data_IF_819012175270
#
_entry.id   IF_819012175270
#
_cell.length_a   1.000
_cell.length_b   1.000
_cell.length_c   1.000
_cell.angle_alpha   90.00
_cell.angle_beta   90.00
_cell.angle_gamma   90.00
#
_symmetry.space_group_name_H-M   'P 1'
#
loop_
_entity.id
_entity.type
_entity.pdbx_description
1 polymer ?
#
# COMPACT_ATOMS: atom_id res chain seq x y z
N UNK A 1 -6.16 66.54 -48.68
CA UNK A 1 -5.67 65.30 -48.70
C UNK A 1 -5.44 64.33 -47.36
N UNK A 2 -5.83 63.33 -47.50
CA UNK A 2 -5.90 62.31 -46.49
C UNK A 2 -4.32 61.67 -46.40
N UNK A 3 -3.83 60.81 -45.01
CA UNK A 3 -4.63 59.31 -44.76
C UNK A 3 -3.90 59.60 -43.08
N UNK A 4 -4.82 58.86 -42.42
CA UNK A 4 -4.55 58.14 -41.12
C UNK A 4 -3.92 56.98 -41.13
N UNK A 5 -2.80 56.73 -40.31
CA UNK A 5 -2.39 55.26 -40.17
C UNK A 5 -2.49 54.71 -39.19
N UNK A 6 -3.07 54.22 -38.83
CA UNK A 6 -3.48 53.18 -37.56
C UNK A 6 -2.83 52.05 -37.82
N UNK A 7 -1.59 51.86 -37.34
CA UNK A 7 -0.89 50.23 -37.29
C UNK A 7 -1.48 49.72 -36.04
N UNK A 8 -2.21 48.60 -36.69
CA UNK A 8 -2.81 47.97 -35.66
C UNK A 8 -1.66 46.58 -35.60
N UNK A 9 -0.75 46.52 -34.08
CA UNK A 9 -0.34 45.55 -33.67
C UNK A 9 -1.37 44.27 -34.08
N UNK A 10 -0.67 43.28 -34.65
CA UNK A 10 -1.33 42.45 -34.43
C UNK A 10 -1.04 40.81 -32.88
N UNK A 11 -1.72 41.39 -32.08
CA UNK A 11 -2.33 39.90 -30.67
C UNK A 11 -2.89 38.80 -31.17
N UNK A 12 -2.36 38.38 -32.35
CA UNK A 12 -3.07 37.23 -32.27
C UNK A 12 -2.09 35.58 -33.02
N UNK A 13 -1.09 35.60 -32.20
CA UNK A 13 -0.15 34.81 -32.41
C UNK A 13 1.34 33.89 -31.59
N UNK A 14 0.24 34.26 -30.06
CA UNK A 14 0.75 33.62 -29.07
C UNK A 14 -0.40 33.08 -28.24
N UNK A 15 -1.01 32.30 -28.86
CA UNK A 15 -2.52 31.13 -28.07
C UNK A 15 -1.97 29.80 -28.47
N UNK A 16 -1.19 29.75 -29.34
CA UNK A 16 -1.15 28.15 -30.23
C UNK A 16 -0.07 26.70 -29.46
N UNK A 17 0.82 27.60 -29.11
CA UNK A 17 2.13 26.90 -28.86
C UNK A 17 1.67 26.31 -26.87
N UNK A 18 1.35 26.99 -25.86
CA UNK A 18 1.29 26.97 -24.62
C UNK A 18 -0.05 25.95 -24.32
N UNK A 19 -1.15 25.75 -25.19
CA UNK A 19 -1.97 24.77 -25.31
C UNK A 19 -1.98 23.76 -25.33
N UNK A 20 -0.58 23.26 -25.85
CA UNK A 20 -0.34 21.92 -26.24
C UNK A 20 0.56 21.21 -24.84
N UNK A 21 1.02 21.66 -24.32
CA UNK A 21 2.04 21.04 -23.28
C UNK A 21 1.04 20.73 -22.55
N UNK A 22 -0.10 20.97 -21.88
CA UNK A 22 -0.96 20.89 -20.61
C UNK A 22 -1.70 19.51 -20.59
N UNK A 23 -1.99 18.90 -22.21
CA UNK A 23 -2.55 17.95 -22.30
C UNK A 23 -2.26 16.38 -22.17
N UNK A 24 -0.88 16.24 -21.89
CA UNK A 24 -0.04 15.65 -22.19
C UNK A 24 0.58 15.05 -20.74
N UNK A 25 0.17 14.88 -19.29
CA UNK A 25 -0.02 14.48 -17.84
C UNK A 25 -0.96 13.92 -17.23
N UNK A 26 -1.99 13.66 -17.76
CA UNK A 26 -3.40 12.61 -16.93
C UNK A 26 -2.32 11.39 -16.84
N UNK A 27 -1.33 11.19 -16.39
CA UNK A 27 -0.81 9.43 -15.57
C UNK A 27 -2.33 9.41 -14.42
N UNK A 28 -3.32 8.54 -15.35
CA UNK A 28 -4.06 7.97 -14.25
C UNK A 28 -3.16 7.42 -13.27
N UNK A 29 -3.77 7.71 -12.04
CA UNK A 29 -3.01 6.95 -10.72
C UNK A 29 -4.03 5.60 -10.98
N UNK A 30 -3.07 4.81 -11.03
CA UNK A 30 -3.18 3.26 -11.06
C UNK A 30 -4.01 3.56 -9.74
N UNK A 31 -6.01 2.96 -9.91
CA UNK A 31 -6.00 2.63 -8.54
C UNK A 31 -5.75 1.13 -8.02
N UNK A 32 -4.30 1.63 -6.96
CA UNK A 32 -4.44 -0.06 -6.19
C UNK A 32 -5.78 -0.71 -5.60
N UNK A 33 -5.50 -1.79 -6.20
CA UNK A 33 -6.75 -2.56 -6.32
C UNK A 33 -7.09 -2.32 -4.83
N UNK A 34 -8.42 -2.26 -4.33
CA UNK A 34 -8.70 -1.50 -3.25
C UNK A 34 -8.62 -2.86 -2.54
N UNK A 35 -8.39 -3.19 -0.92
CA UNK A 35 -8.05 -4.16 0.20
C UNK A 35 -9.06 -4.51 0.74
N UNK A 36 -9.92 -5.66 0.28
CA UNK A 36 -11.31 -5.83 1.25
C UNK A 36 -10.98 -6.46 2.12
N UNK A 37 -11.95 -6.72 3.44
CA UNK A 37 -11.92 -7.81 4.06
C UNK A 37 -11.80 -8.51 4.07
N UNK A 38 -11.97 -9.36 2.84
CA UNK A 38 -11.88 -11.10 2.24
C UNK A 38 -10.58 -11.04 1.97
N UNK A 39 -9.35 -10.29 1.85
CA UNK A 39 -7.53 -9.82 1.72
C UNK A 39 -7.27 -9.90 2.80
N UNK A 40 -7.89 -9.78 4.17
CA UNK A 40 -7.25 -10.27 5.48
C UNK A 40 -7.29 -11.42 6.45
N UNK A 41 -6.24 -11.73 6.46
CA UNK A 41 -6.02 -12.87 7.43
C UNK A 41 -5.50 -12.84 8.73
N UNK A 42 -5.50 -12.81 10.19
CA UNK A 42 -5.05 -12.83 10.90
C UNK A 42 -4.51 -13.72 11.85
N UNK A 43 -3.06 -14.39 11.80
CA UNK A 43 -3.35 -15.75 12.72
C UNK A 43 -2.60 -15.12 14.17
N UNK A 44 -3.01 -15.53 14.99
CA UNK A 44 -2.53 -15.71 16.08
C UNK A 44 -0.96 -16.24 16.75
N UNK A 45 -0.04 -15.90 16.80
CA UNK A 45 1.27 -16.88 16.94
C UNK A 45 1.53 -16.88 18.19
N UNK A 46 1.24 -16.04 19.13
CA UNK A 46 0.81 -16.01 20.53
C UNK A 46 0.65 -15.21 21.35
N UNK A 47 -0.24 -15.91 22.36
CA UNK A 47 -0.94 -15.13 23.47
C UNK A 47 -1.62 -16.25 24.83
N UNK A 48 -2.04 -15.17 25.46
CA UNK A 48 -1.90 -15.81 27.14
C UNK A 48 -2.27 -17.23 27.01
N UNK A 49 -3.36 -17.57 25.83
CA UNK A 49 -3.80 -19.26 26.10
C UNK A 49 -3.47 -19.82 24.15
N UNK A 50 -3.20 -20.87 24.43
CA UNK A 50 -3.17 -21.44 23.20
C UNK A 50 -4.58 -22.21 23.14
N UNK A 51 -5.15 -23.13 22.20
CA UNK A 51 -5.96 -23.85 21.49
C UNK A 51 -5.37 -25.32 21.60
N UNK A 52 -6.02 -25.91 22.45
CA UNK A 52 -5.25 -27.47 22.95
C UNK A 52 -3.78 -27.49 23.22
N UNK A 53 -3.48 -28.80 22.45
CA UNK A 53 -1.74 -29.49 22.46
C UNK A 53 -1.08 -28.67 21.63
N UNK A 54 -1.24 -28.35 21.13
CA UNK A 54 -0.43 -27.65 19.87
C UNK A 54 0.17 -27.06 20.06
N UNK A 55 -0.27 -25.57 19.95
CA UNK A 55 0.42 -24.27 19.81
C UNK A 55 0.78 -24.05 21.63
N UNK A 56 1.71 -23.16 22.02
CA UNK A 56 2.06 -23.02 23.22
C UNK A 56 1.65 -21.55 23.48
N UNK A 57 0.66 -21.24 24.31
CA UNK A 57 0.70 -20.16 25.03
C UNK A 57 1.85 -19.33 25.86
N UNK A 58 1.52 -17.98 26.34
CA UNK A 58 2.50 -17.15 26.69
C UNK A 58 1.81 -15.77 26.88
N UNK A 59 2.40 -15.20 28.30
CA UNK A 59 1.65 -13.93 28.24
C UNK A 59 2.35 -12.89 27.46
N UNK A 60 2.29 -13.06 26.62
CA UNK A 60 2.94 -11.90 25.03
C UNK A 60 2.04 -11.78 23.98
N UNK A 61 2.48 -10.89 23.08
CA UNK A 61 1.24 -11.42 21.89
C UNK A 61 2.67 -11.38 20.78
N UNK A 62 1.51 -11.70 19.80
CA UNK A 62 2.60 -11.87 17.85
C UNK A 62 1.47 -12.67 16.96
N UNK A 63 1.32 -11.48 16.25
CA UNK A 63 0.59 -12.37 15.02
C UNK A 63 1.10 -12.13 13.50
N UNK A 64 0.82 -13.13 12.80
CA UNK A 64 1.25 -13.17 11.50
C UNK A 64 0.05 -12.30 10.61
N UNK A 65 0.56 -11.62 9.93
CA UNK A 65 -0.73 -11.20 9.06
C UNK A 65 -0.65 -10.92 7.59
N UNK A 66 -1.38 -11.30 6.57
CA UNK A 66 -1.57 -11.42 5.41
C UNK A 66 -2.59 -10.52 5.18
N UNK A 67 -1.93 -9.69 4.14
CA UNK A 67 -3.05 -8.58 3.33
C UNK A 67 -2.64 -8.35 1.91
N UNK A 68 -3.50 -9.22 1.44
CA UNK A 68 -3.28 -9.12 -0.37
C UNK A 68 -1.84 -9.93 -0.34
N UNK A 69 -1.30 -9.82 -0.94
CA UNK A 69 0.23 -9.95 -1.31
C UNK A 69 1.27 -9.60 0.02
N UNK A 70 1.19 -8.88 0.71
CA UNK A 70 1.82 -8.92 1.54
C UNK A 70 1.82 -9.46 3.13
N UNK A 71 2.97 -9.85 3.37
CA UNK A 71 3.09 -10.62 4.49
C UNK A 71 3.71 -9.53 5.71
N UNK A 72 3.52 -9.70 7.62
CA UNK A 72 3.57 -9.28 8.72
C UNK A 72 3.63 -10.13 9.65
N UNK A 73 4.84 -9.92 10.40
CA UNK A 73 5.12 -10.29 11.77
C UNK A 73 4.68 -9.07 12.21
N UNK A 74 3.69 -8.74 13.02
CA UNK A 74 3.15 -7.88 14.17
C UNK A 74 3.74 -8.64 15.39
N UNK A 75 4.71 -7.72 16.15
CA UNK A 75 5.43 -8.05 17.47
C UNK A 75 5.88 -9.34 17.29
N UNK A 76 6.93 -9.58 18.28
CA UNK A 76 7.75 -10.91 18.55
C UNK A 76 7.68 -11.59 19.57
N UNK A 77 6.41 -11.63 20.25
CA UNK A 77 6.28 -12.07 21.44
C UNK A 77 7.51 -11.36 22.75
N UNK A 78 7.03 -12.26 23.74
CA UNK A 78 8.01 -12.30 24.75
C UNK A 78 9.33 -13.46 24.51
N UNK A 79 8.17 -14.66 24.53
CA UNK A 79 9.86 -15.65 24.08
C UNK A 79 10.22 -15.75 21.94
N UNK A 80 11.25 -15.06 21.55
CA UNK A 80 11.72 -15.45 20.03
C UNK A 80 11.04 -17.25 19.41
N UNK A 81 11.67 -17.54 19.90
CA UNK A 81 11.33 -19.60 20.39
C UNK A 81 10.04 -19.67 20.37
N UNK A 82 8.68 -19.29 21.19
CA UNK A 82 7.58 -19.60 20.96
C UNK A 82 7.42 -19.16 19.77
N UNK A 83 7.27 -18.01 19.32
CA UNK A 83 6.57 -17.32 17.95
C UNK A 83 7.17 -18.22 17.62
N UNK A 84 8.57 -19.00 17.23
CA UNK A 84 9.07 -19.51 15.89
C UNK A 84 8.58 -20.90 16.12
N UNK A 85 8.62 -21.53 17.07
CA UNK A 85 7.43 -22.97 17.09
C UNK A 85 6.18 -22.92 16.50
N UNK A 86 5.61 -21.63 17.12
CA UNK A 86 4.38 -21.81 17.31
C UNK A 86 4.11 -21.81 15.52
N UNK A 87 4.90 -20.61 14.73
CA UNK A 87 5.29 -20.59 13.20
C UNK A 87 5.08 -21.92 12.45
N UNK A 88 5.98 -22.65 13.36
CA UNK A 88 6.45 -23.80 12.60
C UNK A 88 5.07 -24.67 12.64
N UNK A 89 4.54 -24.96 13.95
CA UNK A 89 3.25 -25.95 13.60
C UNK A 89 2.49 -25.78 12.98
N UNK A 90 2.02 -24.32 12.83
CA UNK A 90 1.28 -24.12 12.03
C UNK A 90 1.27 -23.88 10.63
N UNK A 91 2.31 -24.23 9.91
CA UNK A 91 2.69 -24.33 8.85
C UNK A 91 3.22 -22.80 7.96
N UNK A 92 3.13 -21.85 9.03
CA UNK A 92 3.47 -20.26 8.37
C UNK A 92 5.18 -20.28 8.66
N UNK A 93 5.59 -19.73 7.09
CA UNK A 93 6.93 -19.38 6.76
C UNK A 93 7.09 -17.97 7.17
N UNK A 94 8.12 -17.47 8.34
CA UNK A 94 7.96 -16.18 8.96
C UNK A 94 9.54 -15.15 7.61
N UNK A 95 10.04 -16.17 7.14
CA UNK A 95 10.84 -15.56 5.94
C UNK A 95 10.77 -15.28 4.23
N UNK A 96 9.02 -15.10 4.64
CA UNK A 96 8.18 -14.97 3.52
C UNK A 96 8.03 -13.83 2.90
#
# INVERSE_FOLDING_TARGET
MAISIRCRLSMALWIPISLFCVFKIQKAAAQEPGITRDDVSVTILTTNLADGNLTQGEWSFSAWLEVGDRRFLFDTGWSPDNVLRNAEILGIDLSA
#
